data_IF_518682670836
#
_entry.id   IF_518682670836
#
_cell.length_a   1.000
_cell.length_b   1.000
_cell.length_c   1.000
_cell.angle_alpha   90.00
_cell.angle_beta   90.00
_cell.angle_gamma   90.00
#
_symmetry.space_group_name_H-M   'P 1'
#
loop_
_entity.id
_entity.type
_entity.pdbx_description
1 polymer ?
#
# COMPACT_ATOMS: atom_id res chain seq x y z
N UNK A 1 88.32 -15.65 -8.07
CA UNK A 1 86.63 -15.73 -8.77
C UNK A 1 85.56 -16.42 -7.89
N UNK A 2 85.13 -14.81 -7.77
CA UNK A 2 84.04 -13.97 -6.49
C UNK A 2 82.55 -14.63 -6.98
N UNK A 3 81.92 -15.50 -6.74
CA UNK A 3 80.70 -15.56 -6.89
C UNK A 3 79.67 -14.54 -6.40
N UNK A 4 79.01 -13.99 -7.39
CA UNK A 4 77.71 -12.98 -6.70
C UNK A 4 76.40 -13.46 -6.35
N UNK A 5 75.93 -13.59 -5.27
CA UNK A 5 74.82 -13.67 -4.39
C UNK A 5 73.77 -12.70 -5.04
N UNK A 6 72.94 -12.81 -5.88
CA UNK A 6 71.88 -12.31 -5.93
C UNK A 6 70.61 -12.44 -5.29
N UNK A 7 70.18 -11.63 -4.14
CA UNK A 7 69.29 -11.99 -3.09
C UNK A 7 68.21 -10.73 -3.89
N UNK A 8 66.88 -12.03 -4.41
CA UNK A 8 66.02 -11.11 -4.67
C UNK A 8 64.85 -11.17 -3.54
N UNK A 9 64.93 -9.98 -3.19
CA UNK A 9 63.76 -9.55 -2.12
C UNK A 9 62.51 -9.74 -2.86
N UNK A 10 61.57 -10.91 -2.57
CA UNK A 10 60.19 -10.58 -2.91
C UNK A 10 59.46 -9.93 -2.09
N UNK A 11 58.61 -8.41 -2.66
CA UNK A 11 58.21 -7.72 -1.53
C UNK A 11 56.63 -7.81 -1.83
N UNK A 12 56.13 -9.27 -1.44
CA UNK A 12 54.51 -9.88 -1.11
C UNK A 12 53.84 -7.83 -0.75
N UNK A 13 53.42 -7.56 -1.58
CA UNK A 13 52.25 -7.04 -1.58
C UNK A 13 51.01 -6.98 -0.99
N UNK A 14 51.15 -7.47 0.29
CA UNK A 14 49.63 -7.92 1.35
C UNK A 14 48.42 -6.74 0.87
N UNK A 15 48.04 -7.03 -0.15
CA UNK A 15 46.58 -6.15 -0.86
C UNK A 15 45.70 -6.44 0.89
N UNK A 16 45.83 -5.33 1.76
CA UNK A 16 44.55 -5.58 3.07
C UNK A 16 43.75 -4.89 2.34
N UNK A 17 42.26 -6.20 1.83
CA UNK A 17 41.22 -5.75 1.53
C UNK A 17 40.51 -4.78 2.81
N UNK A 18 40.41 -3.56 3.05
CA UNK A 18 39.86 -2.79 4.17
C UNK A 18 38.51 -2.73 3.99
N UNK A 19 38.45 -3.81 4.42
CA UNK A 19 36.46 -3.95 4.59
C UNK A 19 36.29 -2.50 5.08
N UNK A 20 35.37 -1.55 4.59
CA UNK A 20 34.66 -0.33 5.01
C UNK A 20 34.11 -1.27 6.60
N UNK A 21 34.21 -1.50 7.44
CA UNK A 21 32.85 -1.94 8.38
C UNK A 21 32.35 -0.16 8.59
N UNK A 22 30.68 -0.49 7.85
CA UNK A 22 29.87 0.34 8.35
C UNK A 22 29.43 0.01 9.73
N UNK A 23 29.20 0.79 10.35
CA UNK A 23 28.88 0.58 12.17
C UNK A 23 27.36 0.60 12.11
N UNK A 24 26.56 0.19 12.44
CA UNK A 24 24.75 0.52 12.03
C UNK A 24 24.53 1.47 13.51
N UNK A 25 23.36 2.12 13.00
CA UNK A 25 23.30 3.13 13.70
C UNK A 25 22.68 2.72 15.44
N UNK A 26 22.98 3.20 16.67
CA UNK A 26 22.57 2.88 17.64
C UNK A 26 21.12 3.33 18.43
N UNK A 27 20.33 2.61 19.08
CA UNK A 27 19.33 3.16 19.16
C UNK A 27 19.02 3.39 20.92
N UNK A 28 19.52 4.96 21.53
CA UNK A 28 19.42 4.81 23.28
C UNK A 28 18.42 4.38 23.50
N UNK A 29 18.85 3.86 24.45
CA UNK A 29 17.23 3.26 25.86
C UNK A 29 17.31 4.43 26.14
N UNK A 30 16.11 4.71 26.75
CA UNK A 30 14.94 5.75 27.16
C UNK A 30 14.03 5.09 27.98
N UNK A 31 14.12 4.44 29.32
CA UNK A 31 13.13 3.54 29.84
C UNK A 31 11.59 4.12 29.78
N UNK A 32 10.88 3.33 29.88
CA UNK A 32 9.27 3.90 29.56
C UNK A 32 8.69 2.53 30.90
N UNK A 33 8.06 2.92 32.07
CA UNK A 33 7.24 1.71 32.42
C UNK A 33 5.92 2.24 31.59
N UNK A 34 5.40 0.96 31.62
CA UNK A 34 4.22 0.20 30.54
C UNK A 34 3.09 -0.23 31.92
N UNK A 35 2.24 -0.02 32.23
CA UNK A 35 1.38 -0.74 33.21
C UNK A 35 -0.01 -0.99 32.82
N UNK A 36 -0.66 -2.36 33.18
CA UNK A 36 -1.78 -2.99 32.18
C UNK A 36 -2.14 -3.66 33.50
N UNK A 37 -3.79 -3.92 33.71
CA UNK A 37 -4.29 -4.79 34.24
C UNK A 37 -3.49 -5.64 35.67
N UNK A 38 -2.53 -4.63 36.45
CA UNK A 38 -1.62 -5.13 37.35
C UNK A 38 -0.67 -5.37 36.77
N UNK A 39 0.08 -5.55 35.87
CA UNK A 39 1.74 -6.09 35.45
C UNK A 39 2.04 -4.67 34.99
N UNK A 40 3.33 -4.58 35.02
CA UNK A 40 4.07 -3.41 34.76
C UNK A 40 5.48 -4.12 34.28
N UNK A 41 5.56 -3.48 32.89
CA UNK A 41 6.71 -3.82 32.27
C UNK A 41 7.63 -2.45 32.21
N UNK A 42 8.94 -2.98 31.39
CA UNK A 42 9.44 -1.64 31.39
C UNK A 42 10.14 -1.80 29.81
N UNK A 43 9.84 -1.07 28.79
CA UNK A 43 10.21 -0.78 27.14
C UNK A 43 11.28 0.23 27.22
N UNK A 44 12.54 -0.12 26.91
CA UNK A 44 13.73 1.13 26.76
C UNK A 44 13.48 1.66 25.23
N UNK A 45 12.92 0.49 24.23
CA UNK A 45 12.63 1.61 23.06
C UNK A 45 10.94 2.12 22.90
N UNK A 46 10.36 2.00 23.60
CA UNK A 46 9.04 2.91 23.54
C UNK A 46 8.80 4.10 23.25
N UNK A 47 9.98 5.28 23.21
CA UNK A 47 10.30 6.24 22.32
C UNK A 47 9.79 6.13 20.72
N UNK A 48 10.54 5.01 20.26
CA UNK A 48 10.04 4.59 18.38
C UNK A 48 9.10 4.26 17.76
N UNK A 49 7.86 4.22 19.00
CA UNK A 49 6.58 4.55 18.19
C UNK A 49 5.89 5.79 18.63
N UNK A 50 6.71 6.75 18.72
CA UNK A 50 6.28 8.16 18.47
C UNK A 50 6.97 8.58 16.58
N UNK A 51 5.92 8.97 15.84
CA UNK A 51 6.21 8.84 14.56
C UNK A 51 6.73 10.06 14.05
N UNK A 52 6.55 10.69 15.30
CA UNK A 52 6.55 12.17 14.52
C UNK A 52 7.83 13.04 15.66
N UNK A 53 8.05 12.27 16.53
CA UNK A 53 9.19 12.96 16.71
C UNK A 53 10.96 12.77 15.83
N UNK A 54 11.04 14.09 16.05
CA UNK A 54 12.27 14.11 15.44
C UNK A 54 13.54 13.53 15.25
N UNK A 55 13.95 12.59 16.87
CA UNK A 55 15.21 11.81 17.12
C UNK A 55 14.27 10.27 16.13
N UNK A 56 13.75 9.75 16.22
CA UNK A 56 12.94 8.28 15.62
C UNK A 56 13.10 8.96 14.33
N UNK A 57 12.68 10.17 13.54
CA UNK A 57 13.09 10.02 12.17
C UNK A 57 14.55 10.19 11.84
N UNK A 58 15.11 10.80 12.47
CA UNK A 58 16.84 11.03 12.15
C UNK A 58 17.13 9.37 12.54
N UNK A 59 16.80 8.97 13.55
CA UNK A 59 17.16 7.05 13.71
C UNK A 59 16.96 6.37 12.52
N UNK A 60 15.49 6.89 11.69
CA UNK A 60 15.24 5.62 10.47
C UNK A 60 16.06 5.90 9.41
N UNK A 61 16.44 7.53 9.36
CA UNK A 61 17.18 8.22 8.03
C UNK A 61 18.75 7.78 8.32
N UNK A 62 19.20 7.52 9.51
CA UNK A 62 20.52 6.80 9.71
C UNK A 62 20.52 5.43 9.41
N UNK A 63 19.62 4.28 9.93
CA UNK A 63 19.33 3.10 9.38
C UNK A 63 19.29 3.18 7.70
N UNK A 64 18.61 3.93 7.12
CA UNK A 64 18.68 3.57 6.03
C UNK A 64 19.97 4.00 5.16
N UNK A 65 20.47 5.08 5.34
CA UNK A 65 21.93 5.54 5.28
C UNK A 65 23.31 4.45 5.13
N UNK A 66 23.12 3.68 6.61
CA UNK A 66 23.85 2.44 6.75
C UNK A 66 23.58 1.30 5.97
N UNK A 67 22.01 1.49 5.66
CA UNK A 67 21.67 0.15 4.67
C UNK A 67 22.52 0.44 3.55
N UNK A 68 22.14 1.89 2.95
CA UNK A 68 22.40 2.15 1.45
C UNK A 68 23.94 1.92 1.42
N UNK A 69 24.90 2.21 2.63
CA UNK A 69 26.15 1.47 2.47
C UNK A 69 26.70 0.29 2.68
N UNK A 70 25.81 -0.10 3.02
CA UNK A 70 26.34 -1.60 3.38
C UNK A 70 26.16 -2.69 1.74
N UNK A 71 25.05 -2.67 1.02
CA UNK A 71 24.43 -2.75 0.22
C UNK A 71 24.92 -1.71 -1.08
N UNK A 72 25.62 -1.18 -1.16
CA UNK A 72 26.39 -0.74 -2.38
C UNK A 72 26.69 -1.30 -3.11
N UNK A 73 28.46 -2.12 -2.86
CA UNK A 73 28.74 -3.11 -3.82
C UNK A 73 27.78 -4.28 -4.37
N UNK A 74 26.30 -3.99 -3.77
CA UNK A 74 25.54 -5.43 -4.85
C UNK A 74 24.43 -4.26 -6.04
N UNK A 75 24.86 -3.09 -6.24
CA UNK A 75 23.50 -2.21 -6.53
C UNK A 75 23.74 -2.74 -8.43
N UNK A 76 24.60 -3.21 -8.44
CA UNK A 76 24.66 -3.83 -10.35
C UNK A 76 23.95 -4.98 -10.36
N UNK A 77 24.04 -5.72 -9.13
CA UNK A 77 23.54 -7.01 -8.96
C UNK A 77 21.85 -6.82 -9.24
N UNK A 78 21.64 -5.86 -7.77
CA UNK A 78 20.08 -5.59 -7.97
C UNK A 78 19.41 -5.67 -8.85
N UNK A 79 19.62 -3.76 -9.55
CA UNK A 79 19.54 -3.57 -10.46
C UNK A 79 19.43 -4.78 -12.01
N UNK A 80 20.30 -5.78 -12.20
CA UNK A 80 20.34 -6.34 -13.13
C UNK A 80 18.96 -7.51 -12.51
N UNK A 81 19.17 -7.51 -11.17
CA UNK A 81 17.36 -8.67 -11.13
C UNK A 81 16.29 -8.13 -10.85
N UNK A 82 16.04 -6.28 -10.55
CA UNK A 82 15.08 -6.19 -10.66
C UNK A 82 14.65 -5.68 -12.29
N UNK A 83 15.58 -5.66 -13.40
CA UNK A 83 15.20 -5.94 -14.31
C UNK A 83 15.03 -7.49 -15.04
N UNK A 84 15.58 -8.64 -14.85
CA UNK A 84 14.96 -9.74 -15.38
C UNK A 84 13.70 -10.36 -14.45
N UNK A 85 13.82 -9.80 -13.24
CA UNK A 85 12.48 -9.98 -13.03
C UNK A 85 10.93 -9.38 -13.57
N UNK A 86 10.99 -8.14 -13.37
CA UNK A 86 10.39 -7.64 -14.40
C UNK A 86 10.16 -7.56 -15.74
N UNK A 87 11.00 -8.16 -16.66
CA UNK A 87 10.93 -8.72 -17.73
C UNK A 87 10.20 -10.15 -18.00
N UNK A 88 9.77 -10.57 -16.67
CA UNK A 88 8.87 -11.77 -16.44
C UNK A 88 7.54 -11.91 -16.45
N UNK A 89 7.57 -10.14 -15.52
CA UNK A 89 5.79 -10.04 -16.10
C UNK A 89 5.21 -9.35 -17.50
N UNK A 90 4.18 -9.80 -17.64
CA UNK A 90 3.55 -9.49 -18.73
C UNK A 90 2.76 -7.87 -18.33
N UNK A 91 3.20 -6.75 -18.63
CA UNK A 91 2.80 -5.78 -18.23
C UNK A 91 1.20 -5.05 -18.90
N UNK A 92 1.14 -5.53 -20.05
CA UNK A 92 -0.33 -5.83 -20.39
C UNK A 92 -1.09 -6.85 -20.62
N UNK A 93 -1.64 -6.83 -19.27
CA UNK A 93 -2.29 -7.98 -18.90
C UNK A 93 -3.68 -7.65 -17.96
N UNK A 94 -4.68 -9.14 -18.05
CA UNK A 94 -6.06 -8.69 -17.82
C UNK A 94 -6.29 -9.78 -16.64
N UNK A 95 -7.15 -9.40 -15.91
CA UNK A 95 -7.88 -10.66 -15.14
C UNK A 95 -8.57 -11.25 -15.74
N UNK A 96 -9.05 -13.29 -15.07
CA UNK A 96 -9.78 -13.89 -15.25
C UNK A 96 -11.27 -12.94 -15.28
N UNK A 97 -12.30 -13.02 -15.84
CA UNK A 97 -13.36 -12.19 -16.20
C UNK A 97 -13.87 -13.25 -15.05
N UNK A 98 -15.10 -12.33 -14.23
CA UNK A 98 -16.29 -13.34 -13.68
C UNK A 98 -17.67 -12.64 -14.12
N UNK A 99 -18.84 -13.52 -14.09
CA UNK A 99 -19.82 -13.02 -14.42
C UNK A 99 -20.73 -12.58 -13.40
N UNK A 100 -21.71 -11.19 -12.90
CA UNK A 100 -22.74 -10.85 -11.62
C UNK A 100 -23.15 -10.19 -12.54
N UNK A 101 -24.43 -10.40 -12.25
CA UNK A 101 -25.87 -9.24 -13.01
C UNK A 101 -25.38 -8.66 -13.87
N UNK A 102 -25.83 -9.82 -15.14
CA UNK A 102 -25.67 -9.66 -16.30
C UNK A 102 -24.18 -8.85 -16.95
N UNK A 103 -23.42 -8.71 -15.89
CA UNK A 103 -22.15 -8.15 -16.57
C UNK A 103 -20.98 -9.19 -16.36
N UNK A 104 -19.86 -8.77 -17.20
CA UNK A 104 -18.59 -9.31 -17.13
C UNK A 104 -17.37 -8.44 -16.52
N UNK A 105 -16.63 -8.73 -15.66
CA UNK A 105 -15.77 -7.50 -14.51
C UNK A 105 -14.27 -8.32 -14.70
N UNK A 106 -13.50 -7.50 -15.30
CA UNK A 106 -12.10 -7.61 -15.89
C UNK A 106 -11.69 -6.48 -15.15
N UNK A 107 -10.24 -6.70 -14.86
CA UNK A 107 -9.29 -5.68 -14.17
C UNK A 107 -8.71 -5.65 -15.04
N UNK A 108 -8.01 -4.79 -15.75
CA UNK A 108 -6.84 -4.55 -16.83
C UNK A 108 -5.57 -3.77 -16.42
N UNK A 109 -4.54 -4.41 -17.01
CA UNK A 109 -3.11 -3.51 -16.93
C UNK A 109 -2.56 -2.78 -17.97
N UNK A 110 -1.85 -2.17 -18.16
CA UNK A 110 -2.24 -1.54 -19.06
C UNK A 110 -0.46 -0.70 -19.39
N UNK A 111 0.55 -1.31 -20.39
CA UNK A 111 1.96 -0.98 -20.29
C UNK A 111 2.27 0.19 -19.80
N UNK A 112 3.12 0.37 -18.91
CA UNK A 112 3.71 1.96 -18.60
C UNK A 112 2.77 2.57 -17.37
N UNK A 113 1.62 1.88 -17.11
CA UNK A 113 0.87 2.45 -16.00
C UNK A 113 0.99 1.84 -14.75
N UNK A 114 0.80 2.43 -13.70
CA UNK A 114 1.04 1.70 -12.57
C UNK A 114 0.05 1.07 -11.74
N UNK A 115 -1.75 1.53 -12.20
CA UNK A 115 -2.67 0.87 -11.18
C UNK A 115 -3.18 0.18 -12.70
N UNK A 116 -4.24 -0.34 -12.27
CA UNK A 116 -5.47 -1.13 -13.09
C UNK A 116 -6.38 -0.04 -13.58
N UNK A 117 -7.46 -0.56 -14.41
CA UNK A 117 -8.32 -0.03 -14.72
C UNK A 117 -9.66 -1.14 -14.75
N UNK A 118 -10.60 -1.22 -14.30
CA UNK A 118 -11.58 -1.91 -13.75
C UNK A 118 -12.56 -1.86 -14.59
N UNK A 119 -12.94 -2.38 -15.57
CA UNK A 119 -13.95 -2.65 -16.67
C UNK A 119 -14.76 -3.49 -16.56
N UNK A 120 -16.40 -3.47 -16.89
CA UNK A 120 -17.59 -4.53 -16.80
C UNK A 120 -17.99 -4.27 -18.69
N UNK A 121 -18.67 -5.80 -18.92
CA UNK A 121 -18.96 -6.05 -20.49
C UNK A 121 -20.61 -6.19 -20.08
N UNK A 122 -21.57 -5.95 -21.19
CA UNK A 122 -22.73 -6.27 -20.58
C UNK A 122 -23.18 -7.81 -21.19
N UNK A 123 -23.35 -8.80 -20.82
CA UNK A 123 -24.06 -10.05 -21.05
C UNK A 123 -22.64 -10.43 -21.96
N UNK A 124 -21.99 -10.73 -22.51
CA UNK A 124 -20.95 -11.09 -23.46
C UNK A 124 -19.77 -10.54 -23.44
N UNK A 125 -18.64 -11.18 -23.48
CA UNK A 125 -17.09 -10.69 -23.23
C UNK A 125 -16.91 -10.41 -24.61
N UNK A 126 -17.82 -9.96 -25.79
CA UNK A 126 -17.78 -9.20 -26.63
C UNK A 126 -18.45 -7.69 -26.76
N UNK A 127 -19.19 -7.54 -25.72
CA UNK A 127 -19.76 -6.02 -25.96
C UNK A 127 -18.52 -5.18 -25.56
N UNK A 128 -18.79 -3.86 -25.79
CA UNK A 128 -17.90 -2.93 -25.58
C UNK A 128 -17.74 -2.61 -24.21
N UNK A 129 -16.52 -2.49 -24.16
CA UNK A 129 -16.11 -2.34 -22.67
C UNK A 129 -16.61 -0.79 -21.73
N UNK A 130 -17.29 -0.58 -20.85
CA UNK A 130 -17.20 0.32 -19.66
C UNK A 130 -16.70 0.54 -19.03
N UNK A 131 -15.73 1.38 -18.78
CA UNK A 131 -15.11 2.04 -17.73
C UNK A 131 -15.55 2.00 -16.21
N UNK A 132 -15.73 1.41 -15.34
CA UNK A 132 -16.24 1.53 -13.83
C UNK A 132 -14.58 2.46 -13.55
N UNK A 133 -13.93 2.20 -13.13
CA UNK A 133 -12.86 2.86 -13.06
C UNK A 133 -11.57 3.25 -13.08
N UNK A 134 -10.75 3.82 -13.72
CA UNK A 134 -9.18 4.21 -13.91
C UNK A 134 -8.76 4.93 -12.63
N UNK A 135 -7.91 3.66 -12.20
CA UNK A 135 -7.18 4.12 -10.79
C UNK A 135 -6.13 4.84 -10.91
N UNK A 136 -5.22 4.86 -12.41
CA UNK A 136 -4.26 6.06 -12.95
C UNK A 136 -4.99 7.30 -12.50
N UNK A 137 -5.95 7.41 -13.95
CA UNK A 137 -6.94 8.90 -13.41
C UNK A 137 -7.01 9.29 -11.93
N UNK A 138 -7.56 8.51 -11.03
CA UNK A 138 -7.20 8.82 -9.40
C UNK A 138 -5.77 9.07 -8.58
N UNK A 139 -4.74 8.79 -9.49
CA UNK A 139 -3.46 8.89 -8.78
C UNK A 139 -2.80 9.75 -9.23
N UNK A 140 -3.01 10.86 -10.14
CA UNK A 140 -2.27 11.51 -11.08
C UNK A 140 -1.83 12.53 -9.99
N UNK A 141 -2.30 12.76 -9.12
CA UNK A 141 -1.70 14.13 -8.15
C UNK A 141 -1.79 13.64 -6.65
N UNK A 142 -1.63 12.11 -6.35
CA UNK A 142 -1.23 11.32 -5.00
C UNK A 142 0.25 10.84 -5.25
N UNK A 143 0.69 10.98 -4.09
CA UNK A 143 2.13 10.22 -3.55
C UNK A 143 1.85 8.57 -3.73
N UNK A 144 0.50 8.19 -3.09
CA UNK A 144 -0.08 7.46 -2.83
C UNK A 144 -1.36 7.17 -3.31
N UNK A 145 -1.87 5.95 -3.92
CA UNK A 145 -3.00 5.26 -4.02
C UNK A 145 -3.40 4.19 -4.14
N UNK A 146 -3.91 3.83 -2.88
CA UNK A 146 -4.76 2.48 -3.03
C UNK A 146 -5.84 2.24 -3.11
N UNK A 147 -6.57 1.52 -4.18
CA UNK A 147 -8.43 1.22 -4.55
C UNK A 147 -8.38 -0.13 -3.93
N UNK A 148 -9.66 -0.42 -3.45
CA UNK A 148 -10.06 -1.80 -2.89
C UNK A 148 -11.49 -1.82 -2.67
N UNK A 149 -12.18 -2.83 -2.61
CA UNK A 149 -13.49 -3.03 -2.60
C UNK A 149 -14.37 -1.88 -3.07
N UNK A 150 -14.14 -2.65 -4.50
CA UNK A 150 -15.42 -2.15 -5.62
C UNK A 150 -16.53 -2.86 -5.85
N UNK A 151 -17.38 -2.40 -5.29
CA UNK A 151 -18.89 -3.14 -5.61
C UNK A 151 -20.16 -2.11 -6.13
N UNK A 152 -20.93 -2.94 -7.18
CA UNK A 152 -21.41 -2.46 -8.11
C UNK A 152 -23.24 -2.63 -7.16
N UNK A 153 -23.80 -1.57 -7.44
CA UNK A 153 -25.04 -1.94 -6.73
C UNK A 153 -25.99 -2.79 -7.18
N UNK A 154 -27.21 -3.28 -6.81
CA UNK A 154 -28.00 -4.31 -7.63
C UNK A 154 -28.83 -4.38 -8.60
N UNK A 155 -29.02 -2.90 -8.75
CA UNK A 155 -29.51 -2.37 -10.28
C UNK A 155 -28.15 -1.99 -10.88
N UNK A 156 -27.51 -2.41 -10.79
CA UNK A 156 -26.13 -2.14 -11.41
C UNK A 156 -25.94 -0.06 -11.78
N UNK A 157 -26.34 1.08 -11.86
CA UNK A 157 -26.25 2.09 -11.60
C UNK A 157 -25.20 2.92 -10.66
N UNK A 158 -24.64 2.23 -9.69
CA UNK A 158 -24.02 2.74 -8.33
C UNK A 158 -22.81 1.85 -7.98
N UNK A 159 -21.25 2.36 -8.06
CA UNK A 159 -20.17 1.92 -7.77
C UNK A 159 -19.95 2.18 -6.78
N UNK A 160 -19.52 1.51 -5.64
CA UNK A 160 -18.92 1.90 -4.00
C UNK A 160 -17.41 1.35 -4.50
N UNK A 161 -16.08 2.30 -4.27
CA UNK A 161 -15.10 1.44 -3.76
C UNK A 161 -14.29 2.60 -3.01
N UNK A 162 -13.61 1.94 -1.98
CA UNK A 162 -12.87 2.65 -1.05
C UNK A 162 -11.44 3.21 -1.47
N UNK A 163 -10.78 4.12 -1.21
CA UNK A 163 -9.36 4.96 -1.25
C UNK A 163 -8.72 4.87 -0.39
N UNK A 164 -7.08 4.40 -0.22
CA UNK A 164 -6.10 4.93 0.60
C UNK A 164 -5.11 5.64 -0.33
N UNK A 165 -5.15 7.11 0.44
CA UNK A 165 -4.12 8.39 -0.24
C UNK A 165 -2.96 8.17 1.09
N UNK A 166 -2.78 7.46 1.82
CA UNK A 166 -1.96 7.82 3.00
C UNK A 166 -0.94 6.48 3.14
N UNK A 167 -1.35 5.87 2.80
CA UNK A 167 -0.68 4.21 2.74
C UNK A 167 -1.10 3.56 4.48
N UNK A 168 -2.55 4.34 5.02
CA UNK A 168 -2.58 3.77 6.23
C UNK A 168 -3.45 2.40 6.59
N UNK A 169 -4.11 1.73 5.31
CA UNK A 169 -5.36 1.22 5.43
C UNK A 169 -6.46 1.34 6.21
N UNK A 170 -6.33 2.89 5.77
CA UNK A 170 -7.54 3.45 6.50
C UNK A 170 -8.72 4.04 4.83
N UNK A 171 -9.65 3.58 4.91
CA UNK A 171 -10.01 4.15 3.46
C UNK A 171 -11.38 4.94 3.54
N UNK A 172 -11.55 5.66 2.62
CA UNK A 172 -12.48 6.59 2.39
C UNK A 172 -13.25 6.19 1.17
N UNK A 173 -15.03 5.45 2.01
CA UNK A 173 -15.03 4.97 0.60
C UNK A 173 -15.96 5.84 0.34
N UNK A 174 -15.70 5.95 -1.61
CA UNK A 174 -16.64 7.35 -2.58
C UNK A 174 -17.80 6.21 -3.13
N UNK A 175 -18.84 6.78 -3.82
CA UNK A 175 -19.61 6.34 -5.10
C UNK A 175 -19.29 7.36 -5.92
N UNK A 176 -19.42 6.66 -7.44
CA UNK A 176 -19.76 6.94 -8.79
C UNK A 176 -21.51 6.64 -9.37
N UNK A 177 -22.05 7.17 -9.81
CA UNK A 177 -23.05 7.21 -10.65
C UNK A 177 -22.36 6.36 -12.06
N UNK A 178 -22.95 5.33 -12.44
CA UNK A 178 -22.51 4.62 -13.68
C UNK A 178 -22.92 4.71 -14.59
N UNK A 179 -24.17 5.68 -14.82
CA UNK A 179 -25.25 6.10 -15.48
C UNK A 179 -24.50 7.47 -16.04
N UNK A 180 -24.23 8.17 -15.53
CA UNK A 180 -23.91 9.58 -16.01
C UNK A 180 -22.15 9.34 -15.25
N UNK A 181 -21.40 8.59 -15.31
CA UNK A 181 -20.01 8.52 -14.91
C UNK A 181 -19.61 9.66 -13.80
N UNK A 182 -20.60 10.34 -13.36
CA UNK A 182 -20.03 11.19 -12.64
C UNK A 182 -19.80 10.98 -10.50
N UNK A 183 -19.11 11.74 -10.13
CA UNK A 183 -18.61 11.06 -8.64
C UNK A 183 -20.11 11.85 -7.82
N UNK A 184 -20.60 10.95 -6.99
CA UNK A 184 -21.63 11.70 -5.93
C UNK A 184 -20.80 12.42 -4.86
N UNK A 185 -21.63 13.05 -3.99
CA UNK A 185 -21.20 13.66 -2.82
C UNK A 185 -20.93 12.77 -1.80
N UNK A 186 -21.49 11.35 -1.56
CA UNK A 186 -21.34 10.29 -0.39
C UNK A 186 -19.66 9.89 -0.36
N UNK A 187 -19.17 10.59 0.66
CA UNK A 187 -18.02 10.20 1.27
C UNK A 187 -17.55 9.77 2.71
N UNK A 188 -17.38 8.52 2.52
CA UNK A 188 -17.07 7.90 3.82
C UNK A 188 -15.86 7.52 4.64
N UNK A 189 -15.46 8.72 5.42
CA UNK A 189 -13.77 8.38 6.19
C UNK A 189 -13.84 7.82 7.12
N UNK A 190 -12.53 6.94 7.33
CA UNK A 190 -12.26 6.11 8.52
C UNK A 190 -12.83 4.97 8.50
N UNK A 191 -12.93 4.37 7.48
CA UNK A 191 -13.86 2.82 7.13
C UNK A 191 -12.53 1.99 6.61
N UNK A 192 -12.88 0.87 6.41
CA UNK A 192 -12.77 -0.30 5.56
C UNK A 192 -13.13 0.13 4.36
N UNK A 193 -12.64 -0.82 3.55
CA UNK A 193 -12.64 -0.58 2.03
C UNK A 193 -13.93 -0.91 1.51
N UNK A 194 -14.95 -1.55 2.31
CA UNK A 194 -15.85 -2.72 1.92
C UNK A 194 -17.04 -1.94 2.02
N UNK A 195 -17.68 -1.91 1.27
CA UNK A 195 -19.18 -2.05 1.41
C UNK A 195 -20.31 -3.24 0.47
N UNK A 196 -21.67 -2.85 1.79
CA UNK A 196 -22.49 -4.28 1.36
C UNK A 196 -23.52 -3.57 0.62
N UNK A 197 -24.17 -3.65 -0.95
CA UNK A 197 -25.13 -2.66 -0.49
C UNK A 197 -26.62 -3.80 -0.48
N UNK A 198 -27.37 -2.89 0.05
CA UNK A 198 -28.52 -3.74 0.12
C UNK A 198 -29.78 -4.00 -1.16
N UNK A 199 -30.62 -4.49 -1.20
CA UNK A 199 -31.00 -4.90 -2.24
C UNK A 199 -32.08 -3.65 -2.92
N UNK A 200 -32.18 -2.83 -2.41
CA UNK A 200 -32.79 -1.37 -2.52
C UNK A 200 -31.70 0.03 -3.37
N UNK A 201 -30.55 -0.98 -3.87
CA UNK A 201 -29.44 -0.05 -4.45
C UNK A 201 -29.40 1.63 -4.11
N UNK A 202 -30.23 1.41 -2.63
CA UNK A 202 -29.72 3.07 -2.39
C UNK A 202 -29.50 2.85 -0.55
N UNK A 203 -29.26 2.07 -0.38
CA UNK A 203 -28.48 1.58 1.31
C UNK A 203 -27.27 0.82 0.95
N UNK A 204 -26.13 0.89 1.51
CA UNK A 204 -25.27 0.19 2.09
C UNK A 204 -24.86 -0.15 3.20
N UNK A 205 -23.69 -1.09 3.57
CA UNK A 205 -23.04 -1.01 4.81
C UNK A 205 -22.04 -1.26 5.19
N UNK A 206 -21.13 -0.56 6.10
CA UNK A 206 -19.47 -0.94 5.74
C UNK A 206 -19.44 -0.83 7.59
N UNK A 207 -17.71 -1.02 7.73
CA UNK A 207 -17.62 -0.55 9.11
C UNK A 207 -16.28 0.10 9.41
N UNK A 208 -16.26 1.20 10.52
CA UNK A 208 -15.39 1.72 10.70
C UNK A 208 -14.23 1.27 11.08
N UNK A 209 -13.47 1.97 10.99
CA UNK A 209 -11.84 1.38 11.68
C UNK A 209 -11.16 2.39 12.81
N UNK A 210 -10.74 1.60 13.89
CA UNK A 210 -10.33 2.33 15.05
C UNK A 210 -8.67 2.91 14.40
N UNK A 211 -8.33 3.68 14.32
CA UNK A 211 -7.04 4.71 13.67
C UNK A 211 -6.23 4.31 14.30
N UNK A 212 -6.50 3.92 15.78
CA UNK A 212 -4.50 2.95 16.44
C UNK A 212 -4.37 1.74 16.48
N UNK A 213 -5.69 0.75 16.64
CA UNK A 213 -5.43 -0.41 16.24
C UNK A 213 -5.18 -1.29 14.58
N UNK A 214 -6.30 0.00 14.27
CA UNK A 214 -6.93 -0.73 12.70
C UNK A 214 -7.64 -2.02 12.81
N UNK A 215 -8.39 -1.62 13.51
CA UNK A 215 -9.58 -3.02 14.12
C UNK A 215 -10.58 -2.44 13.67
N UNK A 216 -11.28 -2.92 12.58
CA UNK A 216 -12.86 -3.28 12.73
C UNK A 216 -13.21 -3.50 13.72
N UNK A 217 -14.55 -2.92 14.18
CA UNK A 217 -15.18 -2.39 15.87
C UNK A 217 -16.49 -2.30 15.56
N UNK A 218 -17.31 -1.31 14.37
CA UNK A 218 -18.51 -1.11 14.33
C UNK A 218 -19.15 -1.10 12.75
N UNK A 219 -20.21 -1.59 12.43
CA UNK A 219 -20.65 -1.80 11.50
C UNK A 219 -22.14 -0.42 11.45
N UNK A 220 -22.05 0.05 10.24
CA UNK A 220 -23.17 1.31 10.19
C UNK A 220 -23.97 1.04 8.57
N UNK A 221 -24.92 1.59 8.43
CA UNK A 221 -25.46 1.85 7.24
C UNK A 221 -25.42 3.18 6.89
N UNK A 222 -25.48 3.43 5.83
CA UNK A 222 -25.49 4.65 5.07
C UNK A 222 -26.34 4.42 3.70
N UNK A 223 -27.38 5.70 3.77
CA UNK A 223 -28.12 5.81 2.37
C UNK A 223 -27.64 7.01 1.51
N UNK A 224 -27.65 6.61 0.31
CA UNK A 224 -27.15 7.82 -0.74
C UNK A 224 -28.24 9.12 -0.48
N UNK A 225 -26.94 10.01 -0.30
CA UNK A 225 -27.48 11.51 -0.45
C UNK A 225 -27.87 11.71 1.45
N UNK A 226 -27.33 11.06 2.04
CA UNK A 226 -27.13 11.14 3.28
C UNK A 226 -25.83 11.61 3.68
N UNK A 227 -25.44 12.52 4.94
CA UNK A 227 -24.29 13.05 4.99
C UNK A 227 -23.33 11.73 6.49
N UNK A 228 -22.19 11.54 6.38
CA UNK A 228 -21.62 10.69 7.78
C UNK A 228 -21.70 11.19 8.80
N UNK A 229 -22.48 12.42 9.45
CA UNK A 229 -22.71 12.89 10.76
C UNK A 229 -24.32 12.22 10.71
N UNK A 230 -24.91 11.32 9.89
CA UNK A 230 -26.13 10.57 9.92
C UNK A 230 -26.32 9.44 10.01
N UNK A 231 -25.26 8.92 10.89
CA UNK A 231 -24.91 7.62 10.83
C UNK A 231 -25.73 6.61 11.42
N UNK A 232 -26.25 5.61 11.09
CA UNK A 232 -26.97 4.62 11.85
C UNK A 232 -26.06 3.59 12.30
N UNK A 233 -25.51 3.40 13.13
CA UNK A 233 -24.92 2.40 13.98
C UNK A 233 -25.44 1.19 14.29
N UNK A 234 -25.27 -0.24 13.52
CA UNK A 234 -26.19 -0.91 13.64
C UNK A 234 -25.77 -1.91 14.98
N UNK A 235 -23.99 -2.20 14.65
CA UNK A 235 -23.17 -3.20 15.48
C UNK A 235 -21.95 -3.22 16.42
N UNK A 236 -21.87 -3.10 17.35
CA UNK A 236 -20.55 -2.97 17.91
C UNK A 236 -20.02 -4.01 18.43
#
# INVERSE_FOLDING_TARGET
MASKLTLAAYFCLLFSCTHMTHTPPDANPKDKELSIHGDTRLDPYYWLNDREDPEVIQYLEDENSYTKAVLESTEKMQKQLFEEMKGRIKEDDSSVPYFLNDYWYIRKYVKAKDYPIFIRKHKTLDAAEEILLDVNELAKDLSYCQVSGLSVSPDNTKLTYGIDTLSRRIYTIKVKDLTSGKMLKDEIHGVSSYAAWAADSETFFYTSKDEETLRTDKIFRHEIGSTQADLSLIHI
#
